data_IF_447584806948
#
_entry.id   IF_447584806948
#
_cell.length_a   1.000
_cell.length_b   1.000
_cell.length_c   1.000
_cell.angle_alpha   90.00
_cell.angle_beta   90.00
_cell.angle_gamma   90.00
#
_symmetry.space_group_name_H-M   'P 1'
#
loop_
_entity.id
_entity.type
_entity.pdbx_description
1 polymer ?
#
# COMPACT_ATOMS: atom_id res chain seq x y z
N UNK A 1 -19.86 17.05 7.89
CA UNK A 1 -19.94 16.32 7.02
C UNK A 1 -19.48 15.82 5.95
N UNK A 2 -18.13 16.93 5.23
CA UNK A 2 -17.32 16.61 4.42
C UNK A 2 -16.28 15.11 4.50
N UNK A 3 -15.93 15.55 5.97
CA UNK A 3 -14.77 14.24 6.21
C UNK A 3 -15.18 13.04 6.37
N UNK A 4 -16.69 12.67 6.93
CA UNK A 4 -17.27 11.30 6.45
C UNK A 4 -17.33 11.12 4.68
N UNK A 5 -17.78 11.68 4.06
CA UNK A 5 -17.86 11.55 2.47
C UNK A 5 -16.48 11.34 2.23
N UNK A 6 -15.35 12.06 2.56
CA UNK A 6 -13.98 11.33 2.10
C UNK A 6 -13.63 10.11 2.60
N UNK A 7 -13.64 9.67 4.28
CA UNK A 7 -14.03 8.50 4.44
C UNK A 7 -14.11 7.33 4.06
N UNK A 8 -15.77 7.27 3.30
CA UNK A 8 -16.75 6.53 2.98
C UNK A 8 -16.16 6.12 0.95
N UNK A 9 -15.80 7.69 0.43
CA UNK A 9 -15.11 7.44 -0.38
C UNK A 9 -13.69 6.31 -0.83
N UNK A 10 -12.87 6.78 0.20
CA UNK A 10 -11.48 6.18 0.55
C UNK A 10 -12.22 4.51 0.89
N UNK A 11 -13.14 4.49 1.44
CA UNK A 11 -12.76 2.84 1.78
C UNK A 11 -13.60 2.45 0.52
N UNK A 12 -14.65 2.35 0.10
CA UNK A 12 -15.08 2.22 -1.27
C UNK A 12 -13.97 1.96 -2.44
N UNK A 13 -13.19 2.86 -2.33
CA UNK A 13 -11.68 3.07 -3.40
C UNK A 13 -11.27 1.88 -3.32
N UNK A 14 -10.84 1.79 -2.03
CA UNK A 14 -9.67 0.74 -1.58
C UNK A 14 -10.32 -0.45 -1.28
N UNK A 15 -11.39 -0.63 -1.81
CA UNK A 15 -12.19 -1.55 -2.16
C UNK A 15 -12.00 -2.53 -3.13
N UNK A 16 -12.28 -1.52 -3.67
CA UNK A 16 -11.99 -1.12 -5.65
C UNK A 16 -10.62 -1.57 -6.00
N UNK A 17 -9.59 -1.02 -5.51
CA UNK A 17 -8.29 -1.34 -5.72
C UNK A 17 -8.00 -2.81 -5.03
N UNK A 18 -8.60 -3.43 -3.80
CA UNK A 18 -8.37 -4.74 -3.38
C UNK A 18 -8.93 -5.56 -4.55
N UNK A 19 -9.77 -5.70 -4.82
CA UNK A 19 -10.32 -6.59 -5.83
C UNK A 19 -9.61 -6.35 -7.01
N UNK A 20 -9.54 -5.27 -7.60
CA UNK A 20 -8.21 -4.93 -9.14
C UNK A 20 -7.02 -5.98 -8.51
N UNK A 21 -6.72 -5.65 -7.55
CA UNK A 21 -5.38 -6.64 -7.56
C UNK A 21 -5.02 -8.04 -6.79
N UNK A 22 -6.35 -8.09 -6.14
CA UNK A 22 -6.17 -9.48 -6.37
C UNK A 22 -6.79 -10.54 -7.44
N UNK A 23 -7.06 -9.83 -8.67
CA UNK A 23 -7.85 -10.23 -9.99
C UNK A 23 -6.11 -9.82 -11.06
N UNK A 24 -5.32 -9.54 -10.87
CA UNK A 24 -3.99 -9.61 -11.37
C UNK A 24 -3.79 -10.74 -11.87
N UNK A 25 -3.48 -11.52 -12.87
CA UNK A 25 -3.28 -12.43 -13.36
C UNK A 25 -1.47 -12.43 -13.40
N UNK A 26 -0.75 -13.22 -12.67
CA UNK A 26 0.46 -13.25 -12.01
C UNK A 26 0.66 -13.02 -11.05
N UNK A 27 1.93 -12.48 -10.37
CA UNK A 27 2.23 -11.93 -9.40
C UNK A 27 2.60 -10.46 -9.09
N UNK A 28 2.73 -9.62 -8.06
CA UNK A 28 2.76 -8.51 -7.97
C UNK A 28 4.22 -8.30 -6.71
N UNK A 29 5.11 -6.98 -7.65
CA UNK A 29 6.08 -6.99 -6.59
C UNK A 29 5.66 -5.10 -5.93
N UNK A 30 6.78 -5.46 -4.71
CA UNK A 30 6.30 -4.38 -3.93
C UNK A 30 7.56 -3.81 -4.25
N UNK A 31 7.29 -2.82 -3.99
CA UNK A 31 8.30 -1.13 -3.89
C UNK A 31 8.08 -0.57 -2.48
N UNK A 32 9.25 -0.17 -1.34
CA UNK A 32 9.00 0.78 -0.47
C UNK A 32 9.76 1.74 -0.87
N UNK A 33 9.17 3.39 -0.19
CA UNK A 33 10.30 4.41 0.23
C UNK A 33 9.54 4.94 1.40
N UNK A 34 11.06 4.96 2.41
CA UNK A 34 10.60 5.65 4.09
C UNK A 34 11.22 6.72 3.81
N UNK A 35 10.49 8.02 4.28
CA UNK A 35 11.42 8.74 4.82
C UNK A 35 10.88 9.61 6.34
N UNK A 36 12.05 10.25 6.57
CA UNK A 36 11.86 11.10 8.02
C UNK A 36 12.35 12.46 7.73
N UNK A 37 11.08 13.37 7.84
CA UNK A 37 11.16 14.48 7.78
C UNK A 37 12.08 15.60 9.04
N UNK A 38 12.83 16.50 9.26
CA UNK A 38 12.81 16.85 10.22
C UNK A 38 11.75 17.40 11.25
N UNK A 39 10.84 17.26 10.99
CA UNK A 39 9.47 18.26 11.45
C UNK A 39 8.40 16.75 12.67
N UNK A 40 9.53 15.50 12.68
CA UNK A 40 8.85 14.29 13.17
C UNK A 40 8.12 13.86 12.46
N UNK A 41 8.11 14.26 11.30
CA UNK A 41 6.91 13.36 10.13
C UNK A 41 7.75 12.09 9.51
N UNK A 42 7.55 11.28 9.65
CA UNK A 42 8.41 10.03 9.48
C UNK A 42 7.18 9.01 8.24
N UNK A 43 7.27 9.10 7.18
CA UNK A 43 6.31 8.32 6.69
C UNK A 43 6.93 6.65 6.01
N UNK A 44 6.03 5.95 5.13
CA UNK A 44 6.33 4.73 4.63
C UNK A 44 5.83 4.99 3.83
N UNK A 45 5.80 4.88 2.41
CA UNK A 45 5.14 4.62 0.86
C UNK A 45 5.28 3.32 0.37
N UNK A 46 4.19 2.84 0.36
CA UNK A 46 4.40 1.45 -0.31
C UNK A 46 3.67 1.36 -1.65
N UNK A 47 4.12 1.15 -2.54
CA UNK A 47 3.99 0.70 -4.16
C UNK A 47 3.71 -0.67 -4.56
N UNK A 48 2.98 -0.95 -5.43
CA UNK A 48 2.36 -2.35 -6.27
C UNK A 48 3.19 -2.27 -7.48
N UNK A 49 3.90 -2.83 -8.26
CA UNK A 49 4.08 -3.08 -9.27
C UNK A 49 3.62 -3.98 -10.27
N UNK A 50 2.94 -4.54 -11.50
CA UNK A 50 2.41 -5.27 -11.66
C UNK A 50 2.28 -5.66 -13.39
N UNK A 51 2.07 -6.47 -13.92
CA UNK A 51 1.90 -6.07 -15.60
C UNK A 51 0.32 -6.53 -15.91
N UNK A 52 0.10 -6.00 -17.00
CA UNK A 52 -1.06 -5.78 -17.77
C UNK A 52 -1.28 -5.42 -18.75
N UNK A 53 -1.56 -6.45 -20.05
CA UNK A 53 -1.74 -5.65 -21.17
C UNK A 53 -0.32 -5.37 -22.00
N UNK A 54 0.38 -6.33 -21.49
CA UNK A 54 1.97 -6.17 -21.98
C UNK A 54 2.79 -4.73 -21.58
N UNK A 55 2.51 -3.92 -20.42
CA UNK A 55 2.60 -3.17 -20.02
C UNK A 55 2.86 -3.13 -18.53
N UNK A 56 4.12 -2.28 -17.76
CA UNK A 56 4.00 -2.28 -16.28
C UNK A 56 3.61 -1.39 -15.58
N UNK A 57 2.83 -1.81 -14.99
CA UNK A 57 1.45 -0.74 -13.94
C UNK A 57 2.36 -0.56 -12.81
N UNK A 58 2.27 0.27 -12.40
CA UNK A 58 2.55 1.08 -11.15
C UNK A 58 1.28 2.19 -10.15
N UNK A 59 1.65 1.17 -9.10
CA UNK A 59 0.22 1.87 -7.92
C UNK A 59 1.17 2.57 -6.60
N UNK A 60 0.46 3.81 -5.84
CA UNK A 60 0.60 4.01 -4.54
C UNK A 60 -0.02 3.05 -3.91
N UNK A 61 0.30 2.00 -3.07
CA UNK A 61 -0.79 1.34 -2.55
C UNK A 61 -1.28 2.15 -1.09
N UNK A 62 -0.21 2.31 -0.13
CA UNK A 62 -0.83 3.06 1.28
C UNK A 62 0.16 4.08 1.52
N UNK A 63 0.24 5.28 2.05
CA UNK A 63 1.20 5.76 2.70
C UNK A 63 1.12 5.91 4.57
N UNK A 64 1.54 5.45 4.90
CA UNK A 64 1.95 5.14 6.17
C UNK A 64 2.53 6.46 7.53
N UNK A 65 1.73 6.53 8.14
CA UNK A 65 2.21 7.58 8.79
C UNK A 65 3.25 6.89 10.42
N UNK A 66 4.15 6.23 10.62
CA UNK A 66 5.33 5.89 11.19
C UNK A 66 5.74 6.54 12.20
N UNK A 67 4.83 5.71 13.19
CA UNK A 67 4.50 6.16 14.76
C UNK A 67 5.83 5.88 15.60
N UNK A 68 6.99 4.95 14.93
CA UNK A 68 7.73 4.29 15.75
C UNK A 68 8.92 4.46 14.76
N UNK A 69 10.09 3.91 15.44
CA UNK A 69 11.34 4.06 14.60
C UNK A 69 11.54 3.42 13.30
N UNK A 70 12.53 3.77 12.22
CA UNK A 70 12.64 2.76 11.20
C UNK A 70 13.44 1.54 11.37
N UNK A 71 13.26 0.59 11.92
CA UNK A 71 13.83 -0.62 12.03
C UNK A 71 12.94 -1.26 11.63
N UNK A 72 14.14 -2.84 10.78
CA UNK A 72 13.29 -3.41 9.66
C UNK A 72 11.98 -4.17 10.41
N UNK A 73 11.64 -4.09 11.64
CA UNK A 73 10.93 -5.20 11.83
C UNK A 73 9.48 -4.27 12.09
N UNK A 74 9.58 -3.39 12.11
CA UNK A 74 8.63 -2.04 12.65
C UNK A 74 8.03 -2.11 10.81
N UNK A 75 9.08 -1.71 9.83
CA UNK A 75 8.89 -1.36 8.66
C UNK A 75 7.92 -3.02 7.76
N UNK A 76 8.65 -4.25 8.26
CA UNK A 76 8.21 -4.95 7.98
C UNK A 76 6.61 -5.13 8.54
N UNK A 77 6.25 -5.54 9.71
CA UNK A 77 5.19 -4.98 9.90
C UNK A 77 4.07 -4.25 9.66
N UNK A 78 4.69 -3.21 9.15
CA UNK A 78 3.55 -1.93 8.76
C UNK A 78 3.37 -2.71 7.08
N UNK A 79 4.22 -2.77 6.69
CA UNK A 79 3.84 -3.20 5.17
C UNK A 79 3.34 -4.96 4.94
N UNK A 80 3.30 -5.69 5.86
CA UNK A 80 2.96 -6.95 6.07
C UNK A 80 1.49 -6.78 6.46
N UNK A 81 0.73 -5.81 7.34
CA UNK A 81 -0.27 -4.97 7.76
C UNK A 81 -1.21 -4.46 6.28
N UNK A 82 -0.42 -3.62 5.92
CA UNK A 82 -1.12 -3.23 4.14
C UNK A 82 -0.90 -4.38 3.32
N UNK A 83 -0.45 -4.90 3.03
CA UNK A 83 -1.01 -6.27 1.79
C UNK A 83 -2.03 -7.26 3.01
N UNK A 84 -1.67 -7.20 3.75
CA UNK A 84 -2.99 -8.03 4.30
C UNK A 84 -4.51 -7.44 4.27
N UNK A 85 -4.52 -6.11 4.81
CA UNK A 85 -5.47 -5.32 4.28
C UNK A 85 -6.58 -5.45 2.84
N UNK A 86 -5.69 -5.03 1.88
CA UNK A 86 -5.49 -5.69 0.51
C UNK A 86 -5.96 -7.27 -0.16
N UNK A 87 -5.15 -8.24 1.01
CA UNK A 87 -5.67 -9.68 0.47
C UNK A 87 -4.59 -9.75 -0.72
N UNK A 88 -3.27 -9.31 -1.07
CA UNK A 88 -2.62 -9.65 -1.82
C UNK A 88 -1.25 -10.30 -1.48
N UNK A 89 -1.23 -10.92 -0.08
CA UNK A 89 -0.32 -11.27 0.65
C UNK A 89 0.34 -12.60 -0.72
N UNK A 90 -0.61 -13.30 -0.80
CA UNK A 90 -0.70 -14.22 -1.93
C UNK A 90 -0.37 -14.36 -3.12
N UNK A 91 -0.34 -13.06 -3.74
CA UNK A 91 0.09 -12.71 -4.61
C UNK A 91 1.61 -12.15 -5.12
N UNK A 92 2.34 -12.18 -3.83
CA UNK A 92 4.04 -11.73 -3.76
C UNK A 92 4.73 -12.66 -4.58
N UNK A 93 5.47 -11.84 -5.20
CA UNK A 93 6.93 -12.57 -5.89
C UNK A 93 8.08 -12.26 -4.78
#
# INVERSE_FOLDING_TARGET
TLLWNIKDIYNIVKLCVAKLLQGVRGHIHVAQDGWAAPQKLSLLRLMVVWVADAKIQVMTLDMIHLKKSHTSANLAEMISKSLCEFGVVHKLL
#
